data_IF_043650111346
#
_entry.id   IF_043650111346
#
_cell.length_a   1.000
_cell.length_b   1.000
_cell.length_c   1.000
_cell.angle_alpha   90.00
_cell.angle_beta   90.00
_cell.angle_gamma   90.00
#
_symmetry.space_group_name_H-M   'P 1'
#
loop_
_entity.id
_entity.type
_entity.pdbx_description
1 polymer ?
#
# COMPACT_ATOMS: atom_id res chain seq x y z
N UNK A 1 -21.68 -6.94 32.18
CA UNK A 1 -21.32 -5.84 32.12
C UNK A 1 -21.48 -5.23 33.60
N UNK A 2 -22.59 -6.14 33.92
CA UNK A 2 -22.41 -5.52 35.55
C UNK A 2 -20.79 -5.93 36.12
N UNK A 3 -20.13 -7.03 35.93
CA UNK A 3 -18.70 -7.17 36.79
C UNK A 3 -17.84 -6.03 36.46
N UNK A 4 -17.81 -6.06 34.66
CA UNK A 4 -16.74 -4.78 34.22
C UNK A 4 -17.08 -3.60 35.25
N UNK A 5 -18.27 -3.39 35.34
CA UNK A 5 -18.66 -1.73 36.34
C UNK A 5 -18.26 -1.75 37.30
N UNK A 6 -18.19 -2.81 38.25
CA UNK A 6 -17.38 -2.96 39.57
C UNK A 6 -15.73 -3.06 39.67
N UNK A 7 -15.51 -3.41 38.46
CA UNK A 7 -13.96 -3.15 38.56
C UNK A 7 -13.20 -1.88 38.18
N UNK A 8 -14.08 -0.86 37.34
CA UNK A 8 -14.09 0.57 36.76
C UNK A 8 -14.14 1.28 37.65
N UNK A 9 -15.17 0.97 38.90
CA UNK A 9 -14.95 2.38 40.23
C UNK A 9 -14.06 2.79 41.03
N UNK A 10 -12.48 1.98 41.12
CA UNK A 10 -11.61 2.27 41.50
C UNK A 10 -11.14 2.71 41.15
N UNK A 11 -10.55 2.81 39.83
CA UNK A 11 -9.47 3.37 38.84
C UNK A 11 -9.13 4.78 38.96
N UNK A 12 -8.27 5.66 38.15
CA UNK A 12 -8.01 6.81 37.76
C UNK A 12 -8.46 6.65 36.69
N UNK A 13 -8.64 7.96 36.12
CA UNK A 13 -9.45 7.86 34.67
C UNK A 13 -8.58 8.13 33.77
N UNK A 14 -7.17 7.87 33.93
CA UNK A 14 -6.57 7.96 32.52
C UNK A 14 -6.39 5.93 32.64
N UNK A 15 -6.36 5.41 33.65
CA UNK A 15 -6.07 3.94 33.56
C UNK A 15 -7.58 3.52 32.83
N UNK A 16 -8.54 3.69 33.10
CA UNK A 16 -10.07 3.84 32.77
C UNK A 16 -9.77 3.69 31.42
N UNK A 17 -8.84 4.85 30.49
CA UNK A 17 -8.86 5.09 29.24
C UNK A 17 -8.14 3.86 28.35
N UNK A 18 -7.18 3.56 29.50
CA UNK A 18 -5.98 2.72 28.97
C UNK A 18 -6.95 1.24 28.51
N UNK A 19 -7.70 0.85 29.71
CA UNK A 19 -8.15 -0.33 29.62
C UNK A 19 -9.32 -0.21 28.50
N UNK A 20 -10.05 0.66 28.35
CA UNK A 20 -11.16 0.67 27.28
C UNK A 20 -10.77 1.00 25.87
N UNK A 21 -9.30 1.47 25.20
CA UNK A 21 -8.24 1.48 24.06
C UNK A 21 -8.13 -0.06 24.31
N UNK A 22 -7.64 -0.93 25.26
CA UNK A 22 -7.24 -2.02 25.28
C UNK A 22 -8.20 -3.11 24.48
N UNK A 23 -9.56 -2.85 25.60
CA UNK A 23 -10.29 -3.55 24.81
C UNK A 23 -10.83 -3.46 23.37
N UNK A 24 -11.26 -2.20 23.34
CA UNK A 24 -11.64 -1.35 21.70
C UNK A 24 -10.32 -2.42 20.43
N UNK A 25 -9.44 -2.44 20.98
CA UNK A 25 -8.82 -2.48 20.26
C UNK A 25 -8.25 -3.86 19.92
N UNK A 26 -8.37 -4.65 21.18
CA UNK A 26 -8.70 -6.18 20.72
C UNK A 26 -9.67 -6.66 20.04
N UNK A 27 -11.01 -5.83 19.79
CA UNK A 27 -12.18 -5.98 18.92
C UNK A 27 -11.56 -5.42 17.32
N UNK A 28 -10.85 -4.63 17.30
CA UNK A 28 -10.22 -4.39 15.87
C UNK A 28 -9.55 -5.33 15.35
N UNK A 29 -8.34 -5.89 16.42
CA UNK A 29 -7.69 -6.63 15.93
C UNK A 29 -8.18 -8.11 15.51
N UNK A 30 -9.49 -8.44 15.98
CA UNK A 30 -10.14 -9.19 16.24
C UNK A 30 -11.22 -9.90 14.80
N UNK A 31 -11.00 -8.84 14.44
CA UNK A 31 -11.66 -8.24 12.90
C UNK A 31 -10.51 -7.75 11.97
N UNK A 32 -9.45 -8.31 12.11
CA UNK A 32 -8.18 -7.91 11.26
C UNK A 32 -8.06 -6.52 11.08
N UNK A 33 -8.59 -5.36 11.65
CA UNK A 33 -8.13 -4.00 11.41
C UNK A 33 -7.15 -3.52 12.45
N UNK A 34 -6.21 -2.21 12.10
CA UNK A 34 -5.14 -2.28 12.73
C UNK A 34 -5.60 -1.46 13.86
N UNK A 35 -5.18 -1.23 15.28
CA UNK A 35 -6.33 -0.08 16.16
C UNK A 35 -5.33 1.12 15.88
N UNK A 36 -5.82 2.12 15.90
CA UNK A 36 -5.38 3.42 15.37
C UNK A 36 -4.33 3.48 16.74
N UNK A 37 -3.19 4.11 16.53
CA UNK A 37 -1.96 4.61 17.26
C UNK A 37 -1.64 3.06 18.14
N UNK A 38 -1.57 2.40 18.00
CA UNK A 38 -0.96 0.68 18.49
C UNK A 38 0.51 0.89 19.02
N UNK A 39 1.11 1.30 18.01
CA UNK A 39 2.80 1.33 18.66
C UNK A 39 3.25 2.36 19.56
N UNK A 40 1.86 3.69 19.57
CA UNK A 40 2.27 4.41 20.33
C UNK A 40 1.84 3.69 21.87
N UNK A 41 0.36 3.17 21.65
CA UNK A 41 -0.10 2.74 22.98
C UNK A 41 0.79 1.83 23.61
N UNK A 42 1.18 0.90 22.73
CA UNK A 42 1.80 -0.56 23.00
C UNK A 42 3.30 0.72 24.06
N UNK A 43 3.96 1.37 23.77
CA UNK A 43 5.14 2.15 23.79
C UNK A 43 4.83 3.05 25.22
N UNK A 44 3.39 3.30 25.49
CA UNK A 44 3.03 3.89 26.67
C UNK A 44 3.18 5.57 26.75
N UNK A 45 3.10 5.82 25.25
CA UNK A 45 3.00 7.09 24.63
C UNK A 45 2.35 7.93 24.20
N UNK A 46 1.05 7.75 24.62
CA UNK A 46 -0.31 8.21 24.16
C UNK A 46 -0.94 9.28 25.12
N UNK A 47 -1.41 10.35 25.17
CA UNK A 47 -1.90 11.02 26.32
C UNK A 47 -3.50 10.78 26.80
N UNK A 48 -3.85 11.43 27.82
CA UNK A 48 -5.73 10.92 27.45
C UNK A 48 -6.55 11.15 26.46
N UNK A 49 -5.80 12.27 25.84
CA UNK A 49 -6.85 12.42 24.89
C UNK A 49 -6.57 12.16 23.87
N UNK A 50 -5.36 11.53 23.40
CA UNK A 50 -4.84 10.77 22.48
C UNK A 50 -5.71 9.37 22.43
N UNK A 51 -5.74 9.11 23.84
CA UNK A 51 -6.52 7.93 24.27
C UNK A 51 -8.18 7.80 23.92
N UNK A 52 -8.71 9.10 24.30
CA UNK A 52 -10.28 9.09 23.67
C UNK A 52 -10.34 9.62 22.09
N UNK A 53 -9.51 10.38 21.89
CA UNK A 53 -9.44 10.18 19.82
C UNK A 53 -9.38 8.85 19.63
N UNK A 54 -8.24 7.69 19.42
CA UNK A 54 -7.96 6.82 19.10
C UNK A 54 -9.57 6.00 19.24
N UNK A 55 -10.06 5.66 20.77
CA UNK A 55 -11.60 4.91 21.16
C UNK A 55 -12.53 5.62 20.45
N UNK A 56 -13.02 6.88 19.71
CA UNK A 56 -13.55 7.68 19.51
C UNK A 56 -13.54 7.08 17.76
N UNK A 57 -12.40 7.07 17.36
CA UNK A 57 -11.93 6.19 15.84
C UNK A 57 -12.64 4.82 15.90
N UNK A 58 -12.48 3.81 16.60
CA UNK A 58 -12.79 2.42 16.85
C UNK A 58 -13.96 2.42 17.22
N UNK A 59 -15.14 3.40 17.73
CA UNK A 59 -16.20 3.26 18.22
C UNK A 59 -17.32 3.78 16.93
N UNK A 60 -16.56 4.68 15.61
CA UNK A 60 -16.89 5.10 14.43
C UNK A 60 -17.60 4.24 13.37
N UNK A 61 -18.47 4.09 13.08
CA UNK A 61 -18.91 3.73 11.97
C UNK A 61 -17.76 3.79 10.86
N UNK A 62 -17.63 5.00 10.33
CA UNK A 62 -16.73 5.66 9.55
C UNK A 62 -15.36 4.44 9.54
N UNK A 63 -15.19 4.26 10.78
CA UNK A 63 -13.75 3.99 10.60
C UNK A 63 -14.31 2.17 9.97
N UNK A 64 -15.09 1.34 11.05
CA UNK A 64 -15.26 0.13 10.21
C UNK A 64 -16.17 -0.36 9.27
N UNK A 65 -16.69 0.99 8.53
CA UNK A 65 -17.08 1.18 7.17
C UNK A 65 -16.13 1.10 6.14
N UNK A 66 -14.74 1.43 6.34
CA UNK A 66 -13.48 1.78 5.50
C UNK A 66 -13.16 0.48 5.53
N UNK A 67 -12.70 -0.01 7.11
CA UNK A 67 -11.65 -1.13 6.75
C UNK A 67 -12.82 -2.35 6.48
N UNK A 68 -13.78 -2.49 6.79
CA UNK A 68 -14.61 -3.83 5.67
C UNK A 68 -14.61 -3.99 4.54
N UNK A 69 -14.83 -2.40 3.92
CA UNK A 69 -14.91 -2.12 2.37
C UNK A 69 -13.80 -2.88 1.54
N UNK A 70 -12.81 -2.25 2.72
CA UNK A 70 -11.49 -2.58 1.68
C UNK A 70 -10.46 -4.22 1.93
N UNK A 71 -10.89 -4.32 3.58
CA UNK A 71 -11.24 -6.23 3.62
C UNK A 71 -11.64 -7.02 2.94
N UNK A 72 -13.14 -6.39 2.65
CA UNK A 72 -13.84 -7.84 1.77
C UNK A 72 -13.57 -7.42 0.51
N UNK A 73 -13.10 -6.48 0.18
CA UNK A 73 -12.75 -6.14 -1.46
C UNK A 73 -11.31 -7.28 -1.88
N UNK A 74 -10.00 -6.64 -1.08
CA UNK A 74 -9.11 -7.46 -0.74
C UNK A 74 -9.37 -9.29 -0.91
N UNK A 75 -10.24 -9.73 0.40
CA UNK A 75 -10.50 -11.14 0.74
C UNK A 75 -10.85 -11.94 -0.47
N UNK A 76 -12.01 -11.26 -1.14
CA UNK A 76 -12.80 -11.47 -2.32
C UNK A 76 -11.91 -11.85 -3.70
N UNK A 77 -11.04 -10.91 -3.61
CA UNK A 77 -9.53 -11.11 -4.61
C UNK A 77 -8.93 -12.34 -4.91
N UNK A 78 -8.39 -12.39 -3.34
CA UNK A 78 -8.00 -13.55 -2.96
C UNK A 78 -9.02 -14.90 -2.93
N UNK A 79 -10.06 -15.01 -2.90
CA UNK A 79 -10.80 -16.17 -3.49
C UNK A 79 -10.60 -16.54 -4.91
N UNK A 80 -10.90 -15.34 -5.31
CA UNK A 80 -11.09 -15.50 -7.33
C UNK A 80 -9.71 -16.08 -7.62
N UNK A 81 -8.46 -15.46 -6.67
CA UNK A 81 -7.11 -16.19 -7.44
C UNK A 81 -7.22 -17.73 -6.65
N UNK A 82 -7.85 -17.88 -5.54
CA UNK A 82 -7.41 -19.64 -5.00
C UNK A 82 -8.54 -20.35 -5.91
N UNK A 83 -9.38 -19.84 -6.22
CA UNK A 83 -10.39 -21.00 -7.34
C UNK A 83 -9.27 -20.68 -8.71
N UNK A 84 -8.78 -19.63 -9.19
CA UNK A 84 -8.39 -19.65 -10.32
C UNK A 84 -8.93 -18.90 -11.63
N UNK A 85 -9.95 -17.94 -11.09
CA UNK A 85 -10.31 -16.80 -11.99
C UNK A 85 -9.16 -15.74 -11.96
N UNK A 86 -8.45 -15.87 -11.24
CA UNK A 86 -6.75 -14.99 -11.80
C UNK A 86 -5.63 -16.31 -11.99
N UNK A 87 -5.37 -16.07 -13.34
CA UNK A 87 -4.88 -16.63 -13.65
C UNK A 87 -4.16 -16.68 -15.63
N UNK A 88 -3.17 -17.00 -16.27
CA UNK A 88 -3.01 -16.83 -17.77
C UNK A 88 -4.06 -17.05 -17.98
N UNK A 89 -4.95 -18.37 -18.22
CA UNK A 89 -5.90 -18.97 -19.11
C UNK A 89 -7.22 -17.91 -18.98
N UNK A 90 -7.53 -17.43 -17.77
CA UNK A 90 -8.71 -16.85 -17.53
C UNK A 90 -9.09 -14.79 -17.69
N UNK A 91 -7.90 -14.70 -16.26
CA UNK A 91 -7.51 -13.32 -16.47
C UNK A 91 -6.54 -13.17 -15.67
N UNK A 92 -5.26 -12.24 -15.85
CA UNK A 92 -3.71 -12.20 -15.47
C UNK A 92 -3.40 -11.35 -14.77
N UNK A 93 -4.18 -10.07 -14.47
CA UNK A 93 -3.92 -8.97 -13.61
C UNK A 93 -4.97 -9.44 -12.45
N UNK A 94 -6.47 -9.52 -12.53
CA UNK A 94 -7.59 -9.22 -11.71
C UNK A 94 -8.88 -10.01 -11.78
N UNK A 95 -9.54 -10.15 -10.88
CA UNK A 95 -10.94 -11.01 -11.21
C UNK A 95 -11.71 -10.27 -12.43
N UNK A 96 -12.50 -10.91 -13.34
CA UNK A 96 -13.53 -9.97 -14.05
C UNK A 96 -14.36 -9.23 -12.89
N UNK A 97 -14.86 -9.95 -12.46
CA UNK A 97 -16.07 -8.86 -10.79
C UNK A 97 -14.94 -7.91 -10.38
N UNK A 98 -14.38 -7.90 -10.04
CA UNK A 98 -12.87 -6.99 -9.89
C UNK A 98 -12.65 -5.73 -11.16
N UNK A 99 -12.80 -6.09 -11.87
CA UNK A 99 -12.68 -5.26 -13.36
C UNK A 99 -13.92 -4.39 -13.41
N UNK A 100 -14.99 -5.07 -13.82
CA UNK A 100 -16.61 -4.62 -13.36
C UNK A 100 -16.93 -3.60 -12.08
N UNK A 101 -16.49 -3.62 -11.04
CA UNK A 101 -16.94 -2.95 -9.72
C UNK A 101 -15.52 -1.89 -9.91
N UNK A 102 -14.81 -1.97 -10.55
CA UNK A 102 -13.08 -0.66 -10.52
C UNK A 102 -14.24 -0.26 -11.99
N UNK A 103 -14.66 -0.41 -12.92
CA UNK A 103 -14.74 0.75 -14.10
C UNK A 103 -16.06 1.16 -13.60
N UNK A 104 -17.06 0.66 -12.99
CA UNK A 104 -18.46 1.14 -12.01
C UNK A 104 -17.76 2.43 -11.03
N UNK A 105 -17.14 2.12 -10.48
CA UNK A 105 -16.56 3.13 -9.48
C UNK A 105 -15.83 4.21 -10.36
N UNK A 106 -14.99 4.18 -10.92
CA UNK A 106 -14.77 5.14 -12.12
C UNK A 106 -15.62 6.02 -12.42
N UNK A 107 -16.47 5.35 -13.48
CA UNK A 107 -17.49 6.03 -13.72
C UNK A 107 -18.20 7.23 -12.94
N UNK A 108 -18.82 6.52 -11.92
CA UNK A 108 -19.64 7.35 -11.14
C UNK A 108 -18.51 8.19 -10.08
N UNK A 109 -17.18 8.24 -9.72
CA UNK A 109 -16.54 9.32 -9.42
C UNK A 109 -16.28 10.32 -10.57
N UNK A 110 -16.42 9.70 -12.11
CA UNK A 110 -15.86 10.59 -12.87
C UNK A 110 -17.47 11.86 -13.12
N UNK A 111 -18.41 11.25 -13.29
CA UNK A 111 -20.15 11.85 -13.24
C UNK A 111 -20.20 12.60 -12.24
N UNK A 112 -19.86 12.11 -10.71
CA UNK A 112 -19.91 13.19 -9.34
C UNK A 112 -18.87 14.51 -9.94
N UNK A 113 -17.59 14.57 -10.20
CA UNK A 113 -16.79 15.03 -10.55
C UNK A 113 -17.01 16.26 -11.72
N UNK A 114 -18.04 15.86 -12.91
CA UNK A 114 -18.49 16.61 -13.86
C UNK A 114 -19.40 17.83 -13.63
N UNK A 115 -19.79 16.87 -12.77
CA UNK A 115 -20.82 17.90 -11.75
C UNK A 115 -20.55 18.90 -10.93
N UNK A 116 -19.44 18.60 -10.53
CA UNK A 116 -18.47 19.18 -9.19
C UNK A 116 -17.66 20.72 -9.68
N UNK A 117 -18.03 21.87 -9.35
CA UNK A 117 -16.64 22.57 -9.56
C UNK A 117 -15.68 23.16 -8.14
N UNK A 118 -14.41 23.62 -8.60
CA UNK A 118 -13.85 23.92 -7.53
C UNK A 118 -13.58 25.81 -7.59
N UNK A 119 -13.86 26.48 -6.44
CA UNK A 119 -14.52 27.69 -6.76
C UNK A 119 -13.00 27.92 -5.24
N UNK A 120 -12.40 29.40 -5.56
CA UNK A 120 -11.25 30.01 -5.10
C UNK A 120 -11.69 30.54 -3.81
N UNK A 121 -11.90 30.66 -2.96
CA UNK A 121 -12.35 31.33 -1.71
C UNK A 121 -12.25 32.90 -1.73
N UNK A 122 -11.06 33.62 -2.08
CA UNK A 122 -10.65 34.73 -2.25
C UNK A 122 -10.96 35.44 -2.92
N UNK A 123 -10.66 34.68 -4.56
CA UNK A 123 -11.16 35.51 -5.58
C UNK A 123 -12.47 35.31 -6.47
N UNK A 124 -13.17 34.26 -6.00
CA UNK A 124 -14.30 33.45 -6.70
C UNK A 124 -14.30 33.08 -7.85
N UNK A 125 -12.92 32.81 -8.13
CA UNK A 125 -12.93 32.15 -9.75
C UNK A 125 -13.59 30.46 -9.67
N UNK A 126 -14.27 30.24 -10.39
CA UNK A 126 -14.74 28.92 -10.47
C UNK A 126 -13.96 27.71 -11.81
N UNK A 127 -13.62 26.73 -11.65
CA UNK A 127 -12.97 26.01 -12.63
C UNK A 127 -13.59 24.33 -12.04
N UNK A 128 -14.08 24.04 -13.40
CA UNK A 128 -14.56 22.78 -13.34
C UNK A 128 -13.33 21.39 -12.99
N UNK A 129 -14.15 20.98 -11.76
CA UNK A 129 -13.04 19.78 -11.12
C UNK A 129 -12.50 18.47 -11.78
N UNK A 130 -13.46 18.52 -13.10
CA UNK A 130 -13.12 16.82 -13.76
C UNK A 130 -12.25 17.89 -14.59
N UNK A 131 -12.08 19.00 -15.29
CA UNK A 131 -10.59 19.57 -16.00
C UNK A 131 -9.44 19.68 -15.05
N UNK A 132 -9.62 20.20 -13.78
CA UNK A 132 -8.53 19.95 -13.11
C UNK A 132 -7.93 18.52 -12.76
N UNK A 133 -9.02 17.31 -12.25
CA UNK A 133 -8.52 16.12 -12.36
C UNK A 133 -7.60 15.95 -13.43
N UNK A 134 -8.34 15.89 -15.02
CA UNK A 134 -7.84 15.59 -15.82
C UNK A 134 -6.50 16.73 -16.24
N UNK A 135 -5.74 17.37 -15.59
CA UNK A 135 -4.56 18.27 -15.73
C UNK A 135 -3.46 17.79 -14.85
N UNK A 136 -3.97 16.79 -13.86
CA UNK A 136 -3.04 16.51 -13.09
C UNK A 136 -2.63 15.01 -13.02
N UNK A 137 -1.60 14.06 -12.02
CA UNK A 137 -1.12 12.94 -11.81
C UNK A 137 -1.87 12.31 -12.29
N UNK A 138 -3.62 12.43 -11.41
CA UNK A 138 -4.93 11.90 -11.63
C UNK A 138 -5.23 11.17 -13.10
N UNK A 139 -4.67 11.92 -13.87
CA UNK A 139 -4.60 11.44 -15.48
C UNK A 139 -3.58 10.23 -15.46
N UNK A 140 -3.57 9.19 -15.80
CA UNK A 140 -2.86 8.02 -15.96
C UNK A 140 -1.59 8.07 -17.68
N UNK A 141 -1.94 9.05 -18.28
CA UNK A 141 -0.51 9.57 -19.18
C UNK A 141 0.09 10.61 -18.69
N UNK A 142 -0.35 11.53 -17.91
CA UNK A 142 0.56 12.61 -17.23
C UNK A 142 1.48 11.93 -16.09
N UNK A 143 0.68 10.85 -15.33
CA UNK A 143 1.83 10.08 -14.00
C UNK A 143 2.77 9.01 -14.82
N UNK A 144 2.53 8.87 -16.24
CA UNK A 144 3.44 8.06 -16.73
C UNK A 144 4.51 9.01 -17.10
N UNK A 145 4.19 10.01 -17.67
CA UNK A 145 5.74 11.07 -18.03
C UNK A 145 6.31 11.94 -17.05
N UNK A 146 5.27 11.89 -15.84
CA UNK A 146 5.70 12.73 -14.59
C UNK A 146 7.07 11.20 -13.74
N UNK A 147 6.45 10.30 -14.44
CA UNK A 147 7.41 8.95 -13.31
C UNK A 147 8.40 9.05 -14.68
N UNK A 148 8.45 9.16 -15.76
CA UNK A 148 9.60 9.33 -17.03
C UNK A 148 10.36 10.42 -16.24
N UNK A 149 9.91 11.78 -16.31
CA UNK A 149 10.77 12.66 -15.95
C UNK A 149 11.64 12.48 -14.83
N UNK A 150 11.16 11.68 -13.50
CA UNK A 150 11.90 11.03 -12.31
C UNK A 150 12.81 10.19 -12.47
N UNK A 151 12.55 9.65 -13.42
CA UNK A 151 13.92 8.31 -13.80
C UNK A 151 14.86 9.36 -14.32
N UNK A 152 14.61 10.39 -15.50
CA UNK A 152 15.60 10.83 -16.23
C UNK A 152 16.13 12.00 -14.97
N UNK A 153 15.62 12.38 -14.29
CA UNK A 153 16.77 13.22 -13.00
C UNK A 153 17.18 12.45 -12.34
N UNK A 154 16.83 10.77 -11.99
CA UNK A 154 17.79 9.96 -11.13
C UNK A 154 19.07 9.70 -11.77
N UNK A 155 18.98 9.46 -13.48
CA UNK A 155 19.91 9.53 -14.52
C UNK A 155 21.02 10.87 -14.44
N UNK A 156 19.83 12.13 -14.34
CA UNK A 156 20.96 13.54 -14.10
C UNK A 156 22.07 13.48 -12.92
N UNK A 157 21.12 13.06 -11.69
CA UNK A 157 21.94 12.79 -10.32
C UNK A 157 22.79 12.61 -10.36
N UNK A 158 22.91 10.79 -10.57
CA UNK A 158 23.97 9.93 -11.30
C UNK A 158 25.21 10.54 -12.33
N UNK A 159 24.53 11.26 -13.13
CA UNK A 159 25.49 11.98 -13.99
C UNK A 159 26.51 13.35 -13.07
N UNK A 160 25.67 14.22 -12.39
CA UNK A 160 26.53 14.77 -11.63
C UNK A 160 27.36 14.84 -10.34
N UNK A 161 27.08 13.45 -10.07
CA UNK A 161 28.36 12.82 -9.23
C UNK A 161 29.14 12.41 -9.68
N UNK A 162 29.25 12.06 -10.67
CA UNK A 162 30.67 12.04 -11.75
C UNK A 162 31.58 13.27 -11.86
N UNK A 163 30.95 14.77 -12.14
CA UNK A 163 31.71 15.76 -12.16
C UNK A 163 32.24 16.23 -10.71
N UNK A 164 31.60 16.01 -9.67
CA UNK A 164 32.05 15.93 -8.33
C UNK A 164 33.54 15.21 -7.43
N UNK A 165 33.21 13.36 -7.82
CA UNK A 165 33.78 12.98 -7.47
C UNK A 165 34.11 12.04 -8.70
N UNK A 166 35.08 11.15 -8.85
CA UNK A 166 36.10 9.95 -9.57
C UNK A 166 34.56 8.70 -9.50
N UNK A 167 33.86 9.09 -9.28
CA UNK A 167 32.19 8.20 -9.24
C UNK A 167 31.60 8.26 -10.52
N UNK A 168 31.94 6.83 -11.01
CA UNK A 168 31.10 6.52 -12.33
C UNK A 168 29.80 5.81 -12.00
N UNK A 169 28.95 6.31 -11.84
CA UNK A 169 27.14 5.38 -11.28
C UNK A 169 26.57 4.94 -12.49
N UNK A 170 26.54 3.66 -12.67
CA UNK A 170 25.62 2.64 -13.50
C UNK A 170 24.34 2.27 -13.18
N UNK A 171 23.62 2.62 -14.54
CA UNK A 171 22.31 1.66 -13.81
C UNK A 171 21.96 0.22 -14.05
N UNK A 172 21.45 -0.61 -13.35
CA UNK A 172 21.27 -1.79 -12.99
C UNK A 172 19.46 -1.73 -13.38
N UNK A 173 19.38 -2.41 -14.27
CA UNK A 173 18.10 -3.03 -14.48
C UNK A 173 17.66 -4.28 -13.56
N UNK A 174 16.59 -3.84 -12.80
CA UNK A 174 15.96 -5.73 -12.38
C UNK A 174 14.90 -5.99 -12.35
N UNK A 175 14.68 -7.20 -12.36
CA UNK A 175 13.25 -7.71 -11.77
C UNK A 175 13.22 -8.20 -10.63
N UNK A 176 12.49 -8.57 -9.80
CA UNK A 176 12.11 -9.13 -8.65
C UNK A 176 10.94 -10.11 -8.55
N UNK A 177 11.04 -11.30 -8.86
CA UNK A 177 10.34 -12.33 -8.79
C UNK A 177 9.77 -13.46 -7.51
N UNK A 178 8.31 -13.17 -6.94
CA UNK A 178 8.34 -13.95 -5.84
C UNK A 178 8.98 -15.56 -5.86
N UNK A 179 9.21 -16.28 -4.75
CA UNK A 179 9.52 -17.17 -5.31
C UNK A 179 7.89 -18.58 -5.46
N UNK A 180 7.94 -19.72 -5.88
CA UNK A 180 7.22 -20.63 -6.43
C UNK A 180 6.32 -20.57 -5.32
N UNK A 181 6.52 -20.36 -4.13
CA UNK A 181 5.45 -21.00 -2.82
C UNK A 181 4.42 -19.69 -2.91
N UNK A 182 4.34 -18.35 -3.74
CA UNK A 182 3.73 -17.11 -3.51
C UNK A 182 2.94 -17.47 -4.46
N UNK A 183 3.33 -18.35 -5.82
CA UNK A 183 1.91 -18.34 -6.85
C UNK A 183 1.58 -19.10 -6.85
N UNK A 184 0.01 -18.92 -6.59
CA UNK A 184 -1.39 -19.84 -6.87
C UNK A 184 -1.19 -21.00 -7.58
N UNK A 185 -1.33 -20.41 -9.48
CA UNK A 185 -1.39 -21.35 -9.89
C UNK A 185 -0.04 -21.57 -11.16
N UNK A 186 0.39 -22.45 -11.73
CA UNK A 186 1.41 -22.30 -12.39
C UNK A 186 1.37 -21.62 -13.88
N UNK A 187 2.18 -21.33 -14.97
CA UNK A 187 1.73 -20.71 -15.90
C UNK A 187 1.25 -21.49 -16.71
N UNK A 188 1.17 -22.98 -16.98
CA UNK A 188 0.80 -23.87 -17.70
C UNK A 188 -0.98 -24.23 -17.06
N UNK A 189 -1.37 -23.37 -16.12
CA UNK A 189 -3.01 -23.55 -15.84
C UNK A 189 -2.98 -24.09 -14.37
N UNK A 190 -2.41 -25.44 -14.32
CA UNK A 190 -2.33 -26.05 -13.34
C UNK A 190 -2.46 -25.98 -12.03
N UNK A 191 -2.90 -26.23 -10.55
CA UNK A 191 -2.63 -25.86 -9.58
C UNK A 191 -1.35 -25.68 -9.09
N UNK A 192 -0.44 -24.80 -8.11
CA UNK A 192 0.38 -25.09 -7.72
C UNK A 192 0.34 -25.46 -6.44
N UNK A 193 0.98 -26.82 -5.98
CA UNK A 193 1.10 -27.53 -4.87
C UNK A 193 1.39 -27.39 -3.95
N UNK A 194 2.40 -26.32 -4.19
CA UNK A 194 3.44 -25.37 -3.06
C UNK A 194 3.25 -23.88 -2.80
N UNK A 195 2.18 -23.53 -3.24
CA UNK A 195 1.42 -22.56 -2.78
C UNK A 195 1.06 -22.71 -1.49
N UNK A 196 1.56 -21.72 -0.89
CA UNK A 196 1.29 -21.51 0.61
C UNK A 196 0.01 -20.65 1.13
N UNK A 197 -0.81 -20.07 -0.05
CA UNK A 197 -1.41 -19.45 0.55
C UNK A 197 -1.61 -17.85 0.38
N UNK A 198 -0.27 -17.54 0.34
CA UNK A 198 -0.23 -15.97 0.32
C UNK A 198 -1.10 -15.33 -0.61
N UNK A 199 -1.39 -14.56 -0.17
CA UNK A 199 -1.99 -12.58 -0.84
C UNK A 199 -1.27 -11.93 -1.64
N UNK A 200 -1.77 -11.57 -2.82
CA UNK A 200 -0.64 -10.06 -3.35
C UNK A 200 -0.10 -9.37 -2.06
N UNK A 201 -1.05 -8.56 -1.15
CA UNK A 201 -0.52 -7.77 -0.27
C UNK A 201 0.77 -8.72 0.75
N UNK A 202 0.56 -10.07 1.27
CA UNK A 202 1.48 -10.86 2.34
C UNK A 202 3.02 -10.77 0.85
N UNK A 203 3.01 -11.23 -0.07
CA UNK A 203 3.76 -11.07 -1.34
C UNK A 203 4.57 -10.00 -1.68
N UNK A 204 3.74 -8.92 -1.53
CA UNK A 204 4.61 -7.74 -1.33
C UNK A 204 5.32 -7.05 0.13
N UNK A 205 4.57 -7.85 1.09
CA UNK A 205 5.25 -7.73 2.59
C UNK A 205 6.65 -8.35 2.38
N UNK A 206 6.14 -9.23 1.92
CA UNK A 206 7.73 -10.16 1.41
C UNK A 206 8.96 -9.24 0.49
N UNK A 207 8.67 -8.67 -0.17
CA UNK A 207 9.44 -8.04 -0.97
C UNK A 207 9.80 -6.82 -0.32
N UNK A 208 9.09 -6.34 0.29
CA UNK A 208 9.82 -4.94 1.43
C UNK A 208 10.38 -4.85 1.84
N UNK A 209 10.13 -6.81 2.83
CA UNK A 209 11.23 -7.07 3.73
C UNK A 209 12.65 -7.39 3.49
N UNK A 210 12.58 -8.31 2.26
CA UNK A 210 13.87 -8.25 1.92
C UNK A 210 14.49 -7.58 1.05
N UNK A 211 14.21 -6.81 0.14
CA UNK A 211 14.56 -5.11 -0.48
C UNK A 211 14.98 -4.47 0.81
N UNK A 212 14.65 -4.42 2.36
CA UNK A 212 15.06 -3.81 3.33
C UNK A 212 16.48 -4.06 4.19
N UNK A 213 16.19 -5.70 3.94
CA UNK A 213 17.46 -6.60 4.59
C UNK A 213 18.52 -6.51 3.62
N UNK A 214 18.10 -6.37 2.33
CA UNK A 214 19.26 -6.55 0.93
C UNK A 214 20.11 -5.09 0.88
N UNK A 215 18.89 -4.14 1.27
CA UNK A 215 19.70 -2.44 1.21
C UNK A 215 20.43 -2.61 2.50
N UNK A 216 20.10 -3.09 3.80
CA UNK A 216 20.91 -3.02 4.89
C UNK A 216 22.38 -3.67 4.72
N UNK A 217 22.27 -4.99 4.28
CA UNK A 217 23.68 -5.32 3.79
C UNK A 217 24.60 -5.13 2.62
N UNK A 218 23.76 -3.45 1.72
CA UNK A 218 24.40 -3.42 1.36
C UNK A 218 25.26 -2.14 1.74
N UNK A 219 24.48 -1.02 2.53
CA UNK A 219 25.09 -0.56 3.54
C UNK A 219 26.10 -0.42 4.46
N UNK A 220 26.42 -2.35 5.01
CA UNK A 220 27.05 -2.66 6.06
C UNK A 220 28.66 -2.65 4.88
N UNK A 221 28.18 -2.33 3.38
CA UNK A 221 29.28 -3.10 2.51
C UNK A 221 29.63 -1.66 2.20
N UNK A 222 29.49 -0.44 2.50
CA UNK A 222 29.88 1.16 2.14
C UNK A 222 29.35 1.05 0.50
N UNK A 223 28.31 0.00 0.27
CA UNK A 223 27.17 -0.01 -1.09
C UNK A 223 26.11 1.32 -0.91
N UNK A 224 26.17 1.96 -1.49
CA UNK A 224 24.90 2.66 -1.57
C UNK A 224 24.34 2.94 -3.19
N UNK A 225 23.06 2.37 -3.25
CA UNK A 225 22.11 2.32 -4.16
C UNK A 225 20.78 3.67 -4.12
N UNK A 226 20.65 3.93 -5.39
CA UNK A 226 19.25 4.70 -5.26
C UNK A 226 18.45 4.56 -6.59
N UNK A 227 17.32 4.54 -6.88
CA UNK A 227 16.70 4.32 -7.67
C UNK A 227 14.99 4.00 -7.23
N UNK A 228 14.20 3.66 -8.25
CA UNK A 228 12.87 3.03 -8.45
C UNK A 228 12.21 1.95 -8.79
N UNK A 229 11.45 1.44 -8.18
CA UNK A 229 10.35 -0.11 -9.00
C UNK A 229 9.42 0.26 -9.19
N UNK A 230 8.58 -0.64 -9.74
CA UNK A 230 7.26 -0.58 -10.10
C UNK A 230 6.28 -1.80 -9.92
N UNK A 231 5.55 -1.90 -9.22
CA UNK A 231 4.92 -3.67 -9.07
C UNK A 231 4.12 -3.96 -10.48
N UNK A 232 3.98 -4.46 -11.23
CA UNK A 232 3.11 -5.50 -12.31
C UNK A 232 2.53 -6.87 -10.98
N UNK A 233 1.22 -7.29 -11.85
CA UNK A 233 0.64 -8.23 -11.73
C UNK A 233 1.10 -9.43 -12.51
N UNK A 234 2.20 -10.63 -12.27
CA UNK A 234 2.41 -11.62 -13.15
C UNK A 234 1.50 -12.75 -13.34
N UNK A 235 1.56 -13.57 -14.06
CA UNK A 235 -0.07 -14.97 -14.84
C UNK A 235 -1.05 -15.07 -13.57
N UNK A 236 -0.50 -14.68 -12.35
CA UNK A 236 -1.71 -15.53 -11.43
C UNK A 236 -2.22 -14.37 -10.56
N UNK A 237 -2.10 -12.82 -10.44
CA UNK A 237 -2.06 -11.87 -9.69
C UNK A 237 -1.20 -11.97 -8.72
N UNK A 238 -0.05 -12.56 -8.79
CA UNK A 238 1.38 -12.46 -7.83
C UNK A 238 2.23 -11.11 -8.11
N UNK A 239 2.26 -10.52 -7.74
CA UNK A 239 3.11 -8.79 -7.68
C UNK A 239 5.04 -9.29 -7.81
N UNK A 240 5.30 -8.98 -9.12
CA UNK A 240 6.47 -8.82 -9.67
C UNK A 240 7.10 -7.01 -9.69
N UNK A 241 7.92 -7.06 -9.03
CA UNK A 241 8.87 -5.76 -9.08
C UNK A 241 10.04 -5.80 -10.86
N UNK A 242 9.71 -4.12 -11.07
CA UNK A 242 10.65 -4.50 -12.39
C UNK A 242 11.06 -2.98 -11.61
N UNK A 243 12.31 -2.54 -11.55
CA UNK A 243 13.41 -1.51 -11.50
C UNK A 243 14.22 -1.00 -12.02
N UNK A 244 14.71 -0.13 -11.66
CA UNK A 244 16.45 0.59 -12.09
C UNK A 244 16.56 0.85 -10.75
N UNK A 245 18.15 0.36 -10.46
CA UNK A 245 18.92 1.06 -9.40
C UNK A 245 20.38 1.68 -9.87
N UNK A 246 20.63 2.84 -9.88
CA UNK A 246 22.13 3.46 -9.56
C UNK A 246 22.87 3.17 -8.56
N UNK A 247 24.25 2.36 -9.07
CA UNK A 247 25.50 1.80 -7.92
C UNK A 247 26.53 3.02 -8.53
N UNK A 248 27.85 3.14 -7.98
CA UNK A 248 28.95 2.98 -8.15
C UNK A 248 29.39 2.00 -9.11
N UNK A 249 30.24 2.70 -10.63
CA UNK A 249 31.06 1.53 -11.17
C UNK A 249 31.28 0.61 -11.10
N UNK A 250 32.92 0.72 -9.71
CA UNK A 250 33.31 -0.12 -9.08
C UNK A 250 32.79 -1.27 -8.10
N UNK A 251 31.21 -1.00 -7.87
CA UNK A 251 30.27 -1.82 -6.60
C UNK A 251 29.52 -2.57 -7.97
N UNK A 252 29.38 -2.48 -9.02
CA UNK A 252 28.41 -3.38 -9.64
C UNK A 252 28.48 -4.88 -9.63
#
# INVERSE_FOLDING_TARGET
MEYLNRTLRDESAPELLGVLYSMAAGIAEHFKADPPEWSRFTGKKLTPEQLKIAISRMISVRFWSRHFRTFTRRWREHLYITVGDVRRQRSVICSPQWVQHWMASRKRGREIMAETNIEDEETGETLPLLAAVDASVSNNERRRAEMLTRVKGLEELAALDRMSQDSDYVALFFTWTAPQQYHAWLETGRRNRKWNGASPRETQHYFTRTFKNFSTALTRRDIHIFGMHITESHHDGTPHWHGILFVRREQE
#
